data_IF_341881902659
#
_entry.id   IF_341881902659
#
_cell.length_a   1.000
_cell.length_b   1.000
_cell.length_c   1.000
_cell.angle_alpha   90.00
_cell.angle_beta   90.00
_cell.angle_gamma   90.00
#
_symmetry.space_group_name_H-M   'P 1'
#
loop_
_entity.id
_entity.type
_entity.pdbx_description
1 polymer ?
#
# COMPACT_ATOMS: atom_id res chain seq x y z
N UNK A 1 4.48 -6.23 -15.68
CA UNK A 1 4.92 -5.19 -14.15
C UNK A 1 5.76 -4.05 -14.71
N UNK A 2 5.27 -3.09 -15.10
CA UNK A 2 6.44 -1.75 -15.33
C UNK A 2 6.83 -1.40 -13.76
N UNK A 3 7.87 -2.55 -13.47
CA UNK A 3 8.21 -2.17 -12.19
C UNK A 3 8.73 -0.40 -11.49
N UNK A 4 9.67 0.29 -12.71
CA UNK A 4 9.75 1.76 -12.12
C UNK A 4 8.86 2.80 -12.13
N UNK A 5 8.11 2.35 -13.37
CA UNK A 5 6.91 3.50 -13.20
C UNK A 5 5.95 3.26 -12.43
N UNK A 6 5.72 2.19 -12.02
CA UNK A 6 4.86 1.32 -10.54
C UNK A 6 5.45 2.04 -9.28
N UNK A 7 6.59 2.05 -9.39
CA UNK A 7 7.47 2.28 -8.10
C UNK A 7 7.09 3.49 -7.86
N UNK A 8 7.74 4.70 -8.79
CA UNK A 8 7.16 6.16 -8.46
C UNK A 8 5.77 6.33 -7.98
N UNK A 9 4.67 5.81 -8.75
CA UNK A 9 3.45 6.15 -8.83
C UNK A 9 2.93 5.47 -7.10
N UNK A 10 3.43 4.10 -6.74
CA UNK A 10 3.02 4.36 -5.26
C UNK A 10 3.82 4.90 -4.39
N UNK A 11 4.94 5.12 -4.78
CA UNK A 11 5.68 6.20 -4.01
C UNK A 11 5.01 7.61 -3.63
N UNK A 12 4.62 7.68 -4.45
CA UNK A 12 4.05 9.22 -4.25
C UNK A 12 2.65 9.18 -3.54
N UNK A 13 2.18 8.53 -3.95
CA UNK A 13 0.79 7.88 -2.89
C UNK A 13 1.09 7.96 -1.80
N UNK A 14 1.41 6.84 -1.58
CA UNK A 14 1.95 6.49 -0.27
C UNK A 14 2.45 7.73 0.72
N UNK A 15 3.65 8.42 0.35
CA UNK A 15 3.66 9.96 0.45
C UNK A 15 2.84 10.56 0.77
N UNK A 16 1.91 10.84 -0.44
CA UNK A 16 0.23 11.61 -0.08
C UNK A 16 -0.69 11.35 1.23
N UNK A 17 -0.35 10.05 1.97
CA UNK A 17 -0.92 9.58 2.89
C UNK A 17 -0.33 9.93 4.22
N UNK A 18 0.39 10.69 4.16
CA UNK A 18 0.87 10.86 5.79
C UNK A 18 0.22 12.04 6.69
N UNK A 19 -1.05 12.53 5.82
CA UNK A 19 -1.68 13.27 6.88
C UNK A 19 -3.35 12.44 6.59
N UNK A 20 -3.35 11.19 6.39
CA UNK A 20 -4.41 10.35 6.56
C UNK A 20 -4.76 9.63 7.20
N UNK A 21 -6.01 9.36 8.24
CA UNK A 21 -7.02 10.43 8.11
C UNK A 21 -6.82 11.43 8.96
N UNK A 22 -5.37 11.29 10.04
CA UNK A 22 -5.30 12.51 10.91
C UNK A 22 -4.12 13.30 10.47
N UNK A 23 -3.51 14.25 9.93
CA UNK A 23 -2.23 15.21 10.10
C UNK A 23 -1.26 14.57 10.88
N UNK A 24 0.09 14.60 10.41
CA UNK A 24 0.63 14.33 11.11
C UNK A 24 0.72 12.53 11.25
N UNK A 25 -0.11 11.77 11.16
CA UNK A 25 -0.52 10.31 12.11
C UNK A 25 0.68 9.43 11.37
N UNK A 26 1.01 9.58 9.86
CA UNK A 26 2.21 8.70 9.50
C UNK A 26 3.51 9.21 9.09
N UNK A 27 4.17 8.56 9.31
CA UNK A 27 5.80 9.22 8.68
C UNK A 27 6.15 8.41 7.96
N UNK A 28 6.31 8.55 6.39
CA UNK A 28 7.13 8.17 5.41
C UNK A 28 8.36 7.59 5.48
N UNK A 29 8.76 6.96 5.22
CA UNK A 29 10.32 6.71 5.14
C UNK A 29 10.49 5.98 3.72
N UNK A 30 11.69 5.74 3.13
CA UNK A 30 12.34 5.25 2.24
C UNK A 30 13.74 4.42 2.73
N UNK A 31 13.72 3.17 2.66
CA UNK A 31 15.09 2.25 3.17
C UNK A 31 15.52 2.51 2.38
N UNK A 32 15.12 1.46 0.90
CA UNK A 32 15.68 1.43 -0.22
C UNK A 32 14.88 1.98 -1.61
N UNK A 33 15.23 2.62 -2.82
CA UNK A 33 14.71 0.97 -4.00
C UNK A 33 13.48 1.09 -3.74
N UNK A 34 12.89 -0.39 -3.97
CA UNK A 34 11.86 -1.34 -3.52
C UNK A 34 11.22 -0.87 -2.42
N UNK A 35 11.49 -0.19 -1.42
CA UNK A 35 10.50 -0.41 0.16
C UNK A 35 9.88 1.15 0.70
N UNK A 36 8.76 1.04 0.52
CA UNK A 36 8.00 2.40 1.56
C UNK A 36 7.72 1.92 2.94
N UNK A 37 8.37 2.42 3.98
CA UNK A 37 8.08 2.03 5.42
C UNK A 37 6.94 3.13 5.57
N UNK A 38 5.91 3.17 6.20
CA UNK A 38 4.63 4.00 6.93
C UNK A 38 5.07 3.57 8.52
N UNK A 39 5.64 4.40 9.29
CA UNK A 39 5.43 4.52 10.55
C UNK A 39 4.48 5.09 11.41
N UNK A 40 3.88 5.01 12.13
CA UNK A 40 3.04 5.56 12.59
C UNK A 40 3.03 6.42 13.88
N UNK A 41 2.60 7.49 13.81
CA UNK A 41 2.88 8.67 14.96
C UNK A 41 3.15 8.35 16.68
N UNK A 42 2.18 7.10 17.03
CA UNK A 42 2.40 6.60 18.04
C UNK A 42 3.57 5.34 18.58
N UNK A 43 4.15 5.04 17.36
CA UNK A 43 4.99 4.05 17.70
C UNK A 43 4.88 2.85 17.77
N UNK A 44 3.20 2.41 17.69
CA UNK A 44 2.70 1.06 18.13
C UNK A 44 2.91 0.04 16.67
N UNK A 45 2.76 0.96 15.39
CA UNK A 45 3.25 -0.11 14.75
C UNK A 45 3.49 0.58 12.98
N UNK A 46 4.10 -0.06 12.52
CA UNK A 46 4.53 0.30 10.91
C UNK A 46 4.22 -0.53 9.99
N UNK A 47 3.85 0.04 8.41
CA UNK A 47 3.36 -0.51 7.57
C UNK A 47 4.14 -0.89 6.54
N UNK A 48 5.29 -1.72 6.17
CA UNK A 48 6.55 -2.02 4.94
C UNK A 48 5.69 -2.53 3.81
N UNK A 49 5.58 -1.52 2.74
CA UNK A 49 5.60 -2.09 1.07
C UNK A 49 6.57 -2.54 0.52
N UNK A 50 6.71 -3.33 -0.09
CA UNK A 50 7.89 -3.99 -0.81
C UNK A 50 7.26 -4.34 -2.26
N UNK A 51 7.73 -3.31 -2.96
CA UNK A 51 7.80 -3.88 -4.95
C UNK A 51 8.97 -4.88 -4.87
N UNK A 52 8.55 -6.21 -5.36
CA UNK A 52 9.15 -7.24 -6.49
C UNK A 52 9.58 -7.61 -7.09
N UNK A 53 10.32 -8.12 -8.17
CA UNK A 53 9.58 -8.61 -9.63
C UNK A 53 9.17 -9.25 -9.34
N UNK A 54 8.47 -9.90 -8.52
CA UNK A 54 7.10 -10.92 -8.58
C UNK A 54 6.47 -10.66 -7.95
N UNK A 55 6.15 -9.18 -6.80
CA UNK A 55 5.00 -8.51 -6.78
C UNK A 55 4.76 -7.84 -5.95
N UNK A 56 3.99 -7.31 -5.13
CA UNK A 56 3.96 -6.58 -4.01
C UNK A 56 3.69 -6.77 -2.64
N UNK A 57 4.54 -7.04 -1.52
CA UNK A 57 4.38 -7.38 -0.56
C UNK A 57 4.07 -6.27 0.47
N UNK A 58 3.39 -6.91 1.69
CA UNK A 58 3.07 -6.10 2.76
C UNK A 58 3.29 -6.45 3.85
N UNK A 59 4.37 -6.07 4.96
CA UNK A 59 4.92 -6.70 5.96
C UNK A 59 4.19 -5.50 7.35
N UNK A 60 3.10 -6.00 8.27
CA UNK A 60 2.82 -5.01 9.09
C UNK A 60 3.55 -5.55 10.60
N UNK A 61 4.17 -4.36 11.64
CA UNK A 61 5.25 -4.65 12.26
C UNK A 61 4.46 -4.00 13.78
N UNK A 62 4.53 -4.57 14.91
CA UNK A 62 3.90 -4.06 15.71
C UNK A 62 3.34 -5.21 16.91
N UNK A 63 4.71 -5.11 18.18
CA UNK A 63 3.76 -6.56 19.15
C UNK A 63 2.83 -6.08 19.88
N UNK A 64 2.26 -4.75 20.26
CA UNK A 64 1.14 -4.78 20.80
C UNK A 64 0.38 -3.00 19.62
N UNK A 65 -0.12 -3.04 19.12
CA UNK A 65 -0.67 -1.74 17.99
C UNK A 65 -1.54 -1.22 19.06
N UNK A 66 -1.83 0.29 19.11
CA UNK A 66 -2.98 1.08 20.15
C UNK A 66 -4.29 0.72 19.18
N UNK A 67 -5.51 0.57 19.50
CA UNK A 67 -6.65 0.49 18.50
C UNK A 67 -6.77 1.33 17.52
N UNK A 68 -6.25 2.59 18.18
CA UNK A 68 -6.16 4.00 16.84
C UNK A 68 -5.48 3.25 15.77
N UNK A 69 -3.97 2.48 15.76
CA UNK A 69 -3.25 1.52 14.83
C UNK A 69 -3.84 1.49 13.89
N UNK A 70 -4.79 0.44 14.45
CA UNK A 70 -5.56 -0.67 13.89
C UNK A 70 -6.71 -0.14 13.26
N UNK A 71 -7.35 0.96 13.28
CA UNK A 71 -8.29 1.94 12.34
C UNK A 71 -7.43 2.74 11.08
N UNK A 72 -6.39 2.97 11.62
CA UNK A 72 -5.76 3.68 10.85
C UNK A 72 -5.08 2.58 9.32
N UNK A 73 -4.21 1.89 9.62
CA UNK A 73 -3.70 0.90 9.45
C UNK A 73 -4.95 0.09 8.36
N UNK A 74 -6.10 0.16 8.90
CA UNK A 74 -7.31 -0.22 7.57
C UNK A 74 -7.43 0.44 6.45
N UNK A 75 -7.68 1.69 6.89
CA UNK A 75 -7.40 3.07 6.23
C UNK A 75 -6.49 2.80 5.37
N UNK A 76 -5.50 2.84 4.92
CA UNK A 76 -4.46 3.22 4.88
C UNK A 76 -4.34 2.34 3.84
N UNK A 77 -4.41 0.43 4.25
CA UNK A 77 -4.33 -0.47 2.83
C UNK A 77 -5.83 -0.80 2.38
N UNK A 78 -6.82 -0.69 2.72
CA UNK A 78 -7.57 -0.94 1.92
C UNK A 78 -7.24 0.51 0.70
N UNK A 79 -6.95 1.61 1.43
CA UNK A 79 -7.14 3.11 -0.09
C UNK A 79 -5.65 2.27 -0.73
N UNK A 80 -4.97 1.60 -0.18
CA UNK A 80 -3.41 1.27 -0.91
C UNK A 80 -4.24 0.48 -2.08
N UNK A 81 -5.27 -0.42 -1.68
CA UNK A 81 -5.71 -1.79 -2.95
C UNK A 81 -6.81 -0.98 -3.43
N UNK A 82 -7.38 0.04 -3.44
CA UNK A 82 -8.27 0.81 -4.41
C UNK A 82 -7.74 1.34 -5.43
N UNK A 83 -6.39 1.97 -5.25
CA UNK A 83 -5.18 2.38 -5.85
C UNK A 83 -4.65 1.32 -6.97
N UNK A 84 -3.86 0.43 -6.31
CA UNK A 84 -4.09 -0.79 -6.89
C UNK A 84 -5.02 -1.42 -8.25
N UNK A 85 -6.50 -0.84 -7.75
CA UNK A 85 -7.68 -1.49 -8.26
C UNK A 85 -7.58 -0.21 -9.70
N UNK A 86 -7.66 0.51 -9.74
CA UNK A 86 -7.58 1.87 -10.60
C UNK A 86 -6.74 1.49 -11.36
N UNK A 87 -5.52 1.41 -10.68
CA UNK A 87 -3.99 1.29 -12.06
C UNK A 87 -4.14 -0.22 -12.88
N UNK A 88 -5.07 -1.17 -12.31
CA UNK A 88 -5.41 -2.67 -13.10
C UNK A 88 -6.32 -2.59 -13.64
N UNK A 89 -7.63 -2.02 -13.63
CA UNK A 89 -8.89 -2.56 -13.95
C UNK A 89 -9.43 -0.71 -14.23
N UNK A 90 -8.63 0.48 -13.41
CA UNK A 90 -9.33 1.56 -14.33
C UNK A 90 -8.86 2.56 -15.67
N UNK A 91 -9.93 3.00 -16.06
CA UNK A 91 -9.65 3.93 -16.88
C UNK A 91 -10.18 2.94 -18.71
N UNK A 92 -9.73 3.97 -19.68
CA UNK A 92 -9.17 3.75 -21.28
C UNK A 92 -8.53 3.36 -21.44
N UNK A 93 -7.04 2.51 -20.52
CA UNK A 93 -6.02 2.17 -20.69
C UNK A 93 -6.07 0.85 -21.53
N UNK A 94 -4.83 0.78 -22.52
CA UNK A 94 -4.81 -0.40 -23.09
C UNK A 94 -4.02 -1.30 -21.94
N UNK A 95 -4.17 -2.82 -22.20
CA UNK A 95 -3.22 -3.26 -21.17
C UNK A 95 -1.84 -3.20 -21.39
N UNK A 96 -0.88 -3.28 -22.30
CA UNK A 96 0.16 -3.11 -22.55
C UNK A 96 0.84 -1.42 -22.27
N UNK A 97 -0.38 -0.69 -21.88
CA UNK A 97 0.21 0.72 -21.10
C UNK A 97 -0.25 1.02 -19.55
N UNK A 98 -0.57 -0.13 -19.16
CA UNK A 98 -0.59 -0.54 -17.19
C UNK A 98 0.49 -0.48 -17.07
N UNK A 99 0.52 0.29 -15.79
CA UNK A 99 1.91 -0.15 -14.59
C UNK A 99 1.68 -1.09 -14.30
N UNK A 100 0.64 -2.27 -13.85
CA UNK A 100 0.55 -3.43 -13.32
C UNK A 100 -0.91 -4.50 -13.83
N UNK A 101 -0.40 -5.17 -14.10
CA UNK A 101 -1.30 -6.65 -14.56
C UNK A 101 -1.65 -7.38 -13.39
N UNK A 102 -2.56 -8.46 -13.21
CA UNK A 102 -2.39 -9.02 -12.25
C UNK A 102 -2.60 -10.72 -12.85
N UNK A 103 -2.18 -11.76 -12.75
CA UNK A 103 -2.27 -12.91 -13.37
C UNK A 103 -3.58 -13.56 -12.41
N UNK A 104 -4.31 -13.42 -11.73
CA UNK A 104 -5.82 -13.54 -11.10
C UNK A 104 -5.94 -12.32 -10.69
N UNK A 105 -7.69 -12.68 -11.69
CA UNK A 105 -8.58 -11.07 -11.30
C UNK A 105 -8.97 -10.85 -10.21
N UNK A 106 -8.81 -11.70 -9.26
CA UNK A 106 -9.76 -11.52 -8.06
C UNK A 106 -8.31 -11.40 -7.04
N UNK A 107 -6.96 -11.40 -7.53
CA UNK A 107 -6.01 -10.86 -6.34
C UNK A 107 -6.05 -10.04 -5.48
N UNK A 108 -6.88 -9.16 -5.98
CA UNK A 108 -6.94 -7.96 -4.93
C UNK A 108 -8.31 -8.13 -4.13
N UNK A 109 -9.03 -8.92 -4.44
CA UNK A 109 -10.38 -9.26 -3.51
C UNK A 109 -9.74 -9.96 -2.40
N UNK A 110 -8.95 -11.00 -3.03
CA UNK A 110 -8.26 -11.81 -1.94
C UNK A 110 -7.62 -11.03 -0.76
N UNK A 111 -6.60 -10.23 -0.85
CA UNK A 111 -5.68 -9.51 -0.33
C UNK A 111 -6.81 -8.53 0.71
N UNK A 112 -7.67 -7.87 -0.06
CA UNK A 112 -8.82 -7.45 1.05
C UNK A 112 -9.27 -8.16 1.80
N UNK A 113 -9.69 -9.17 1.47
CA UNK A 113 -10.06 -10.54 2.71
C UNK A 113 -9.22 -10.48 3.77
N UNK A 114 -7.81 -10.21 3.68
CA UNK A 114 -6.89 -10.43 4.89
C UNK A 114 -6.81 -9.33 5.57
N UNK A 115 -7.05 -8.37 5.29
CA UNK A 115 -7.18 -6.81 5.64
C UNK A 115 -8.12 -7.24 7.02
N UNK A 116 -9.22 -7.92 6.61
CA UNK A 116 -10.73 -7.28 7.32
C UNK A 116 -10.85 -8.09 8.61
N UNK A 117 -9.26 -9.31 8.95
CA UNK A 117 -9.52 -10.21 10.28
C UNK A 117 -8.18 -9.92 11.02
N UNK A 118 -7.30 -8.88 11.01
CA UNK A 118 -6.37 -9.22 11.92
C UNK A 118 -6.73 -8.25 13.26
#
# INVERSE_FOLDING_TARGET
MKAGGLRLYLNLYLMGLQNTPEKKCWKASQSDDSEVNLRYCDLSGSIIIQLTGAGITIDRLGSSPSMKYLMHESIILNGFLDELHAIVDGGDISAENRLLTLADSDALEKARGAISFS
#
